data_IF_874929521843
#
_entry.id   IF_874929521843
#
_cell.length_a   1.000
_cell.length_b   1.000
_cell.length_c   1.000
_cell.angle_alpha   90.00
_cell.angle_beta   90.00
_cell.angle_gamma   90.00
#
_symmetry.space_group_name_H-M   'P 1'
#
loop_
_entity.id
_entity.type
_entity.pdbx_description
1 polymer ?
#
# COMPACT_ATOMS: atom_id res chain seq x y z
N UNK A 1 32.36 -1.78 17.41
CA UNK A 1 32.42 0.06 17.39
C UNK A 1 31.64 0.53 16.69
N UNK A 2 30.72 1.51 17.49
CA UNK A 2 29.42 2.18 17.00
C UNK A 2 29.95 3.57 16.91
N UNK A 3 30.16 3.76 15.67
CA UNK A 3 31.04 5.24 15.00
C UNK A 3 29.56 5.89 15.48
N UNK A 4 29.62 7.25 16.26
CA UNK A 4 28.62 8.51 16.62
C UNK A 4 29.12 9.54 15.07
N UNK A 5 27.96 8.98 14.31
CA UNK A 5 27.67 9.96 13.07
C UNK A 5 26.80 11.34 13.96
N UNK A 6 27.81 11.94 14.13
CA UNK A 6 28.01 13.59 14.85
C UNK A 6 27.39 14.54 13.31
N UNK A 7 26.40 14.61 12.63
CA UNK A 7 25.79 15.19 11.59
C UNK A 7 24.95 16.41 12.55
N UNK A 8 25.22 17.49 12.62
CA UNK A 8 24.70 18.66 13.56
C UNK A 8 23.98 19.06 12.07
N UNK A 9 22.61 18.34 11.68
CA UNK A 9 21.60 19.24 10.79
C UNK A 9 21.04 20.53 11.82
N UNK A 10 20.66 21.52 11.56
CA UNK A 10 19.83 22.96 12.06
C UNK A 10 18.26 21.85 12.70
N UNK A 11 18.31 21.67 14.06
CA UNK A 11 16.92 21.30 14.02
C UNK A 11 16.30 22.51 14.32
N UNK A 12 15.52 22.61 13.08
CA UNK A 12 13.97 22.36 13.25
C UNK A 12 13.53 22.49 14.26
N UNK A 13 12.71 22.87 15.08
CA UNK A 13 11.89 22.13 16.46
C UNK A 13 10.97 21.76 15.54
N UNK A 14 11.58 20.03 15.47
CA UNK A 14 10.26 18.73 14.99
C UNK A 14 9.60 18.40 16.31
N UNK A 15 8.20 18.89 16.07
CA UNK A 15 7.68 18.74 17.03
C UNK A 15 6.98 17.31 17.20
N UNK A 16 7.05 16.34 16.45
CA UNK A 16 7.04 15.33 16.10
C UNK A 16 7.04 14.41 15.04
N UNK A 17 6.77 13.19 14.54
CA UNK A 17 6.76 12.09 13.74
C UNK A 17 5.47 11.96 13.31
N UNK A 18 5.23 11.99 11.57
CA UNK A 18 3.89 10.62 11.14
C UNK A 18 4.85 9.98 10.33
N UNK A 19 4.80 8.55 10.53
CA UNK A 19 4.62 7.12 9.94
C UNK A 19 3.71 6.41 8.75
N UNK A 20 3.72 6.59 7.51
CA UNK A 20 2.80 5.86 6.77
C UNK A 20 3.73 4.64 6.46
N UNK A 21 2.67 3.90 6.99
CA UNK A 21 3.28 2.21 6.39
C UNK A 21 2.10 1.46 5.98
N UNK A 22 2.67 1.22 5.23
CA UNK A 22 1.90 0.31 3.57
C UNK A 22 2.34 -1.19 4.52
N UNK A 23 0.74 -2.12 3.56
CA UNK A 23 1.54 -3.56 3.83
C UNK A 23 0.76 -3.81 2.26
N UNK A 24 1.63 -4.61 1.62
CA UNK A 24 1.38 -5.15 0.12
C UNK A 24 1.36 -6.75 0.89
N UNK A 25 -0.13 -7.21 0.02
CA UNK A 25 -0.34 -8.69 0.22
C UNK A 25 -1.09 -8.98 -0.96
N UNK A 26 -0.45 -10.27 -1.77
CA UNK A 26 -1.85 -10.91 -2.51
C UNK A 26 -1.56 -12.38 -1.72
N UNK A 27 -2.75 -13.16 -1.76
CA UNK A 27 -2.51 -14.54 -1.20
C UNK A 27 -1.70 -15.65 -2.84
N UNK A 28 -1.24 -16.14 -2.59
CA UNK A 28 -1.03 -17.19 -3.95
C UNK A 28 -1.74 -17.49 -4.50
N UNK A 29 -1.82 -16.82 -6.22
CA UNK A 29 -3.07 -17.27 -6.55
C UNK A 29 -2.78 -17.66 -8.10
N UNK A 30 -1.87 -18.37 -8.15
CA UNK A 30 -1.48 -18.46 -9.24
C UNK A 30 -2.23 -19.92 -9.80
N UNK A 31 -2.65 -19.95 -10.67
CA UNK A 31 -3.69 -21.04 -11.91
C UNK A 31 -2.71 -21.44 -13.10
N UNK A 32 -2.60 -22.35 -13.78
CA UNK A 32 -1.95 -22.96 -14.66
C UNK A 32 -2.80 -22.57 -15.78
N UNK A 33 -4.41 -21.81 -15.75
CA UNK A 33 -4.98 -21.64 -17.06
C UNK A 33 -4.79 -19.93 -17.15
N UNK A 34 -4.70 -19.75 -18.31
CA UNK A 34 -4.82 -18.45 -18.71
C UNK A 34 -5.67 -17.52 -18.32
N UNK A 35 -5.49 -16.48 -18.18
CA UNK A 35 -6.79 -15.43 -17.75
C UNK A 35 -7.63 -15.81 -16.37
N UNK A 36 -7.13 -16.88 -15.63
CA UNK A 36 -7.84 -16.46 -14.63
C UNK A 36 -8.09 -15.30 -13.87
N UNK A 37 -9.39 -15.42 -12.83
CA UNK A 37 -9.83 -14.49 -11.92
C UNK A 37 -8.84 -13.89 -11.31
N UNK A 38 -8.11 -14.86 -10.60
CA UNK A 38 -6.60 -14.54 -9.51
C UNK A 38 -5.66 -14.21 -9.89
N UNK A 39 -5.48 -13.94 -11.17
CA UNK A 39 -4.22 -13.83 -12.20
C UNK A 39 -4.33 -11.77 -12.31
N UNK A 40 -6.26 -11.77 -12.77
CA UNK A 40 -6.63 -10.80 -12.89
C UNK A 40 -6.47 -9.58 -11.68
N UNK A 41 -6.79 -9.78 -10.68
CA UNK A 41 -5.87 -9.29 -9.18
C UNK A 41 -5.04 -8.56 -8.94
N UNK A 42 -3.93 -9.78 -9.27
CA UNK A 42 -2.56 -9.39 -8.94
C UNK A 42 -2.13 -8.58 -10.41
N UNK A 43 -2.16 -8.72 -11.89
CA UNK A 43 -2.02 -7.98 -12.57
C UNK A 43 -2.89 -6.45 -12.67
N UNK A 44 -4.08 -6.53 -12.19
CA UNK A 44 -4.57 -5.19 -11.80
C UNK A 44 -3.98 -4.36 -10.41
N UNK A 45 -3.51 -4.90 -9.19
CA UNK A 45 -3.15 -4.48 -8.17
C UNK A 45 -1.54 -4.13 -8.75
N UNK A 46 -0.74 -4.74 -9.54
CA UNK A 46 0.33 -4.53 -10.12
C UNK A 46 0.20 -3.34 -11.02
N UNK A 47 -0.77 -2.99 -11.84
CA UNK A 47 -1.05 -2.13 -12.58
C UNK A 47 -1.52 -1.11 -11.98
N UNK A 48 -2.46 -0.98 -10.89
CA UNK A 48 -3.12 0.15 -10.30
C UNK A 48 -2.32 0.88 -9.16
N UNK A 49 -1.49 -0.09 -8.37
CA UNK A 49 -1.28 0.27 -6.79
C UNK A 49 0.31 0.23 -6.84
N UNK A 50 0.86 -0.65 -7.32
CA UNK A 50 2.75 -1.15 -6.71
C UNK A 50 3.30 -0.34 -7.52
N UNK A 51 3.29 -0.25 -9.25
CA UNK A 51 3.48 0.76 -10.10
C UNK A 51 3.21 2.10 -9.81
N UNK A 52 2.17 2.51 -9.55
CA UNK A 52 1.94 4.02 -9.49
C UNK A 52 2.59 4.21 -7.98
N UNK A 53 2.27 3.33 -6.92
CA UNK A 53 3.30 3.71 -5.57
C UNK A 53 4.86 3.78 -5.83
N UNK A 54 5.54 2.93 -6.53
CA UNK A 54 7.02 3.11 -7.08
C UNK A 54 7.23 4.48 -7.87
N UNK A 55 6.14 4.77 -8.71
CA UNK A 55 6.63 6.05 -9.63
C UNK A 55 6.16 7.46 -8.56
N UNK A 56 5.27 7.32 -7.65
CA UNK A 56 4.89 8.13 -6.62
C UNK A 56 5.96 8.24 -5.25
N UNK A 57 7.09 7.22 -5.02
CA UNK A 57 7.97 7.49 -4.01
C UNK A 57 9.52 8.31 -5.50
N UNK A 58 9.56 7.69 -6.17
CA UNK A 58 10.78 8.04 -7.41
C UNK A 58 10.33 9.79 -7.58
N UNK A 59 9.19 10.07 -7.95
CA UNK A 59 8.89 11.52 -8.02
C UNK A 59 8.98 12.22 -6.60
N UNK A 60 8.82 11.71 -6.09
CA UNK A 60 8.71 12.45 -4.72
C UNK A 60 10.60 12.62 -4.40
N UNK A 61 11.03 11.46 -4.15
CA UNK A 61 12.64 11.17 -3.94
C UNK A 61 13.53 12.77 -5.43
N UNK A 62 13.08 12.73 -6.70
CA UNK A 62 13.76 14.02 -7.12
C UNK A 62 13.53 15.10 -6.55
N UNK A 63 12.21 15.37 -5.73
CA UNK A 63 12.24 16.44 -5.38
C UNK A 63 12.41 16.95 -3.99
N UNK A 64 12.57 15.92 -3.01
CA UNK A 64 13.28 16.02 -1.56
C UNK A 64 13.41 14.55 -1.48
N UNK A 65 14.59 14.20 -1.73
CA UNK A 65 15.04 12.88 -1.95
C UNK A 65 15.55 12.83 -0.12
N UNK A 66 15.64 13.78 1.05
CA UNK A 66 16.19 13.52 2.30
C UNK A 66 15.06 13.13 2.95
N UNK A 67 13.51 13.72 2.43
CA UNK A 67 12.81 13.71 3.39
C UNK A 67 11.69 13.04 2.93
N UNK A 68 11.81 12.07 1.47
CA UNK A 68 11.01 11.30 0.91
C UNK A 68 11.36 9.65 1.87
N UNK A 69 10.73 9.11 2.53
CA UNK A 69 10.83 8.43 3.70
C UNK A 69 9.05 7.47 3.17
N UNK A 70 9.34 6.18 2.82
CA UNK A 70 7.81 5.74 3.53
C UNK A 70 8.77 4.33 4.00
N UNK A 71 7.45 3.39 5.06
CA UNK A 71 8.21 2.17 5.25
C UNK A 71 6.71 1.15 4.75
N UNK A 72 6.77 0.26 4.42
CA UNK A 72 6.11 -0.89 3.10
C UNK A 72 6.65 -2.43 3.81
N UNK A 73 4.97 -2.72 3.63
CA UNK A 73 5.56 -4.00 4.33
C UNK A 73 5.33 -4.91 2.80
N UNK A 74 5.95 -6.01 2.49
CA UNK A 74 5.99 -7.05 1.12
C UNK A 74 5.81 -8.12 1.68
N UNK A 75 4.62 -9.03 1.52
CA UNK A 75 4.17 -10.32 2.15
C UNK A 75 5.35 -11.48 0.99
N UNK A 76 5.99 -12.14 1.86
CA UNK A 76 6.62 -13.42 0.86
C UNK A 76 6.13 -14.08 -0.17
N UNK A 77 4.64 -14.06 -0.48
CA UNK A 77 3.48 -14.23 -1.18
C UNK A 77 3.79 -13.63 -2.27
N UNK A 78 3.60 -12.52 -2.35
CA UNK A 78 3.90 -11.28 -3.58
C UNK A 78 4.98 -11.31 -3.69
N UNK A 79 6.12 -10.98 -3.00
CA UNK A 79 7.35 -11.62 -3.40
C UNK A 79 7.71 -12.40 -4.59
N UNK A 80 6.93 -13.78 -4.10
CA UNK A 80 7.17 -14.65 -4.96
C UNK A 80 6.72 -14.41 -6.41
N UNK A 81 4.87 -14.11 -6.26
CA UNK A 81 4.69 -13.58 -7.06
C UNK A 81 5.34 -12.71 -8.44
N UNK A 82 5.47 -11.53 -8.00
CA UNK A 82 6.29 -10.11 -8.58
C UNK A 82 7.64 -10.96 -9.20
N UNK A 83 8.21 -12.17 -8.83
CA UNK A 83 9.78 -12.55 -8.91
C UNK A 83 9.42 -13.70 -9.91
N UNK A 84 8.28 -14.34 -10.17
CA UNK A 84 7.86 -14.93 -11.24
C UNK A 84 7.99 -14.87 -12.27
N UNK A 85 8.52 -15.42 -13.08
CA UNK A 85 9.11 -15.26 -14.84
C UNK A 85 7.87 -15.83 -15.93
N UNK A 86 6.83 -16.50 -15.43
CA UNK A 86 5.59 -16.70 -15.99
C UNK A 86 5.07 -15.60 -15.64
N UNK A 87 4.58 -14.97 -15.15
CA UNK A 87 3.80 -13.95 -14.47
C UNK A 87 4.61 -12.27 -15.16
N UNK A 88 6.10 -12.37 -15.10
CA UNK A 88 6.15 -11.16 -15.60
C UNK A 88 6.42 -11.44 -17.24
N UNK A 89 6.02 -12.23 -17.88
CA UNK A 89 6.09 -12.46 -19.76
C UNK A 89 4.69 -12.65 -19.67
N UNK A 90 3.65 -12.89 -18.82
CA UNK A 90 2.33 -12.42 -19.27
C UNK A 90 1.88 -11.39 -19.10
N UNK A 91 2.44 -10.71 -18.21
CA UNK A 91 1.69 -8.96 -17.97
C UNK A 91 1.29 -7.97 -19.13
N UNK A 92 2.50 -8.28 -20.19
CA UNK A 92 2.42 -7.43 -21.52
C UNK A 92 1.25 -7.73 -22.41
N UNK A 93 0.82 -9.49 -22.34
CA UNK A 93 -0.50 -9.86 -23.18
C UNK A 93 -1.41 -9.01 -22.28
N UNK A 94 -1.53 -9.11 -21.12
CA UNK A 94 -3.04 -8.54 -20.36
C UNK A 94 -2.92 -7.10 -20.20
N UNK A 95 -2.15 -6.58 -20.10
CA UNK A 95 -2.20 -4.99 -20.60
C UNK A 95 -2.80 -5.19 -22.12
N UNK A 96 -1.98 -5.40 -23.35
CA UNK A 96 -2.21 -5.36 -25.14
C UNK A 96 -4.26 -5.43 -24.40
N UNK A 97 -4.62 -6.78 -24.24
CA UNK A 97 -5.91 -6.83 -23.78
C UNK A 97 -7.03 -5.88 -23.57
N UNK A 98 -6.53 -5.52 -22.49
CA UNK A 98 -7.08 -4.56 -21.58
C UNK A 98 -7.33 -3.03 -22.73
N UNK A 99 -5.98 -2.56 -23.55
CA UNK A 99 -6.26 -2.08 -24.57
C UNK A 99 -6.93 -1.81 -26.12
N UNK A 100 -6.98 -3.08 -26.32
CA UNK A 100 -7.95 -4.14 -26.86
C UNK A 100 -9.80 -3.45 -26.79
N UNK A 101 -10.05 -3.60 -25.64
CA UNK A 101 -11.39 -3.79 -25.52
C UNK A 101 -11.45 -2.03 -25.35
N UNK A 102 -10.63 -1.35 -25.21
CA UNK A 102 -10.62 0.21 -24.86
C UNK A 102 -10.97 0.68 -26.42
N UNK A 103 -10.12 0.07 -27.26
CA UNK A 103 -10.31 0.51 -28.81
C UNK A 103 -11.65 -0.27 -29.67
N UNK A 104 -12.27 -0.74 -29.00
CA UNK A 104 -13.50 -1.38 -29.35
C UNK A 104 -14.92 -0.49 -28.91
N UNK A 105 -14.38 0.11 -27.97
CA UNK A 105 -15.48 1.21 -27.51
C UNK A 105 -16.28 2.50 -28.80
N UNK A 106 -17.78 2.83 -28.32
CA UNK A 106 -18.04 3.65 -28.98
C UNK A 106 -17.59 5.00 -28.70
N UNK A 107 -17.30 5.91 -29.66
CA UNK A 107 -16.58 7.27 -30.09
C UNK A 107 -16.79 8.11 -28.51
N UNK A 108 -17.92 8.46 -27.87
CA UNK A 108 -17.98 9.09 -26.55
C UNK A 108 -17.30 8.27 -25.90
N UNK A 109 -17.27 7.18 -25.49
CA UNK A 109 -16.54 6.34 -24.42
C UNK A 109 -15.40 5.91 -24.46
N UNK A 110 -14.85 6.13 -25.81
CA UNK A 110 -13.10 6.52 -26.09
C UNK A 110 -13.03 7.58 -25.97
N UNK A 111 -13.39 8.59 -25.85
CA UNK A 111 -13.05 10.27 -25.74
C UNK A 111 -12.94 10.14 -24.03
N UNK A 112 -13.78 9.43 -23.37
CA UNK A 112 -13.80 9.19 -21.24
C UNK A 112 -13.09 8.74 -21.23
N UNK A 113 -12.52 7.69 -22.12
CA UNK A 113 -11.01 6.32 -21.29
C UNK A 113 -9.91 7.23 -22.09
N UNK A 114 -10.06 7.80 -22.63
CA UNK A 114 -8.55 8.30 -23.49
C UNK A 114 -7.46 7.74 -22.25
N UNK A 115 -7.60 8.63 -21.35
CA UNK A 115 -6.77 8.78 -19.48
C UNK A 115 -6.64 7.16 -19.52
N UNK A 116 -7.48 6.44 -19.44
CA UNK A 116 -6.96 4.99 -19.47
C UNK A 116 -5.60 4.26 -20.03
N UNK A 117 -6.08 4.67 -21.10
CA UNK A 117 -4.71 4.25 -22.43
C UNK A 117 -3.59 4.62 -22.10
N UNK A 118 -3.43 6.48 -22.05
CA UNK A 118 -2.69 6.98 -21.58
C UNK A 118 -1.53 6.07 -20.31
N UNK A 119 -2.48 5.46 -18.88
CA UNK A 119 -2.15 5.28 -18.24
C UNK A 119 -1.64 3.82 -18.14
N UNK A 120 -2.20 2.75 -19.13
CA UNK A 120 -1.69 1.38 -19.56
C UNK A 120 -0.64 1.64 -19.92
N UNK A 121 -0.47 2.32 -21.44
CA UNK A 121 0.81 2.60 -21.99
C UNK A 121 1.71 3.39 -20.94
N UNK A 122 1.62 4.43 -20.02
CA UNK A 122 2.83 4.94 -19.07
C UNK A 122 3.32 3.55 -18.41
N UNK A 123 2.07 2.76 -17.50
CA UNK A 123 2.51 2.17 -16.91
C UNK A 123 3.02 0.69 -17.38
N UNK A 124 2.86 0.24 -18.77
CA UNK A 124 3.71 -0.50 -19.13
C UNK A 124 5.28 -0.11 -19.86
N UNK A 125 4.94 1.38 -20.11
CA UNK A 125 6.64 2.04 -19.94
C UNK A 125 8.00 1.36 -18.69
N UNK A 126 6.66 1.72 -18.05
CA UNK A 126 7.65 1.76 -16.68
C UNK A 126 8.13 0.11 -16.27
N UNK A 127 6.98 -0.65 -16.76
CA UNK A 127 7.49 -2.09 -16.65
C UNK A 127 8.29 -2.23 -17.20
N UNK A 128 8.68 -1.79 -19.20
CA UNK A 128 9.68 -2.80 -19.18
C UNK A 128 10.86 -1.67 -18.82
N UNK A 129 10.98 -0.49 -18.27
CA UNK A 129 11.74 -0.11 -17.84
C UNK A 129 12.38 -0.92 -16.73
N UNK A 130 11.75 -1.55 -15.80
CA UNK A 130 12.28 -2.56 -14.58
C UNK A 130 12.28 -3.81 -14.75
N UNK A 131 12.31 -3.98 -16.27
CA UNK A 131 12.55 -5.31 -17.31
C UNK A 131 11.99 -6.66 -16.54
N UNK A 132 10.43 -5.78 -16.36
CA UNK A 132 9.01 -6.92 -15.58
C UNK A 132 9.74 -7.17 -14.28
N UNK A 133 10.79 -6.92 -13.52
CA UNK A 133 11.02 -7.24 -12.01
C UNK A 133 10.64 -5.80 -11.09
N UNK A 134 9.74 -5.84 -11.07
CA UNK A 134 9.63 -4.29 -9.85
C UNK A 134 10.14 -5.25 -8.61
N UNK A 135 10.46 -6.12 -7.78
CA UNK A 135 11.22 -6.62 -6.81
C UNK A 135 12.61 -5.67 -6.43
N UNK A 136 13.52 -5.68 -7.85
CA UNK A 136 14.54 -4.71 -8.15
C UNK A 136 14.28 -3.54 -7.58
N UNK A 137 13.29 -2.54 -8.40
CA UNK A 137 13.09 -1.44 -7.43
C UNK A 137 13.02 -1.24 -6.47
N UNK A 138 11.85 -1.97 -5.88
CA UNK A 138 11.78 -1.92 -4.63
C UNK A 138 12.69 -1.93 -3.79
N UNK A 139 14.18 -2.90 -3.63
CA UNK A 139 15.37 -3.16 -3.77
C UNK A 139 16.17 -2.16 -3.67
N UNK A 140 15.92 -0.95 -4.95
CA UNK A 140 16.81 -0.14 -5.41
C UNK A 140 16.35 1.48 -4.41
N UNK A 141 14.97 1.11 -4.08
CA UNK A 141 14.67 2.55 -3.17
C UNK A 141 14.82 1.89 -1.56
N UNK A 142 15.12 0.84 -1.29
CA UNK A 142 15.59 0.11 -0.56
C UNK A 142 16.97 0.71 0.20
N UNK A 143 17.58 0.35 -0.70
CA UNK A 143 19.20 0.70 -0.49
C UNK A 143 19.26 1.80 0.05
N UNK A 144 18.51 3.17 -0.91
CA UNK A 144 18.42 4.15 -0.98
C UNK A 144 18.11 4.96 0.11
N UNK A 145 17.62 4.01 1.22
CA UNK A 145 17.35 4.80 1.98
C UNK A 145 15.58 6.01 2.43
N UNK A 146 14.96 5.41 1.14
CA UNK A 146 13.95 5.83 0.44
C UNK A 146 12.43 5.55 1.26
N UNK A 147 12.76 4.17 0.80
CA UNK A 147 11.73 3.11 1.94
C UNK A 147 12.16 1.86 2.64
N UNK A 148 11.48 1.98 3.89
CA UNK A 148 12.13 0.72 4.91
C UNK A 148 11.07 -0.25 4.28
N UNK A 149 11.97 -1.51 4.24
CA UNK A 149 10.78 -2.97 3.68
C UNK A 149 10.93 -3.92 5.11
N UNK A 150 9.37 -4.05 5.77
CA UNK A 150 8.93 -5.48 6.20
C UNK A 150 9.01 -6.24 5.96
N UNK A 151 8.69 -7.48 6.67
CA UNK A 151 8.20 -8.81 6.22
C UNK A 151 6.74 -9.07 6.78
N UNK A 152 6.85 -9.58 6.29
CA UNK A 152 5.10 -10.49 7.13
C UNK A 152 5.26 -11.80 7.23
N UNK A 153 4.31 -12.46 8.07
CA UNK A 153 4.17 -14.20 7.90
C UNK A 153 4.05 -14.51 6.68
N UNK A 154 4.92 -15.98 6.23
CA UNK A 154 5.25 -16.02 5.15
C UNK A 154 4.00 -16.68 4.56
N UNK A 155 2.93 -17.17 4.79
CA UNK A 155 1.62 -16.76 3.96
C UNK A 155 0.43 -16.43 4.21
N UNK A 156 0.71 -15.39 5.23
CA UNK A 156 -0.09 -14.12 5.88
C UNK A 156 -1.12 -15.05 6.61
N UNK A 157 -0.63 -16.68 7.19
CA UNK A 157 -1.57 -17.03 8.34
C UNK A 157 -2.18 -16.32 9.57
N UNK A 158 -3.00 -16.26 9.99
CA UNK A 158 -3.50 -15.52 11.27
C UNK A 158 -2.48 -16.47 12.71
N UNK A 159 -1.86 -15.62 12.63
CA UNK A 159 -0.63 -16.53 14.24
C UNK A 159 -1.20 -16.67 15.02
N UNK A 160 -2.37 -15.91 15.61
CA UNK A 160 -3.38 -16.11 16.95
C UNK A 160 -3.92 -17.45 16.96
N UNK A 161 -4.88 -18.10 15.76
CA UNK A 161 -5.21 -19.07 15.29
C UNK A 161 -3.99 -20.25 15.81
N UNK A 162 -2.95 -19.94 14.76
CA UNK A 162 -1.71 -21.08 14.49
C UNK A 162 -0.77 -20.91 15.81
N UNK A 163 -1.35 -20.40 16.95
CA UNK A 163 -0.27 -20.72 18.22
C UNK A 163 -0.28 -21.91 18.96
N UNK A 164 -1.84 -22.65 17.94
CA UNK A 164 -1.75 -23.82 18.92
C UNK A 164 -0.48 -25.32 18.67
N UNK A 165 0.13 -24.27 17.63
CA UNK A 165 1.12 -24.70 17.03
C UNK A 165 2.35 -24.12 16.70
N UNK A 166 3.12 -24.02 18.19
CA UNK A 166 4.55 -22.82 17.97
C UNK A 166 5.36 -23.21 16.95
N UNK A 167 5.46 -24.54 16.42
CA UNK A 167 6.65 -24.18 15.10
C UNK A 167 5.99 -24.09 14.42
N UNK A 168 4.99 -24.15 13.88
CA UNK A 168 3.98 -23.42 12.91
C UNK A 168 4.37 -22.39 12.62
N UNK A 169 3.80 -21.50 13.76
CA UNK A 169 4.36 -19.94 13.91
C UNK A 169 6.29 -19.34 13.43
N UNK A 170 6.99 -20.16 14.32
CA UNK A 170 8.11 -20.15 14.07
C UNK A 170 8.50 -20.48 12.05
N UNK A 171 7.87 -21.62 11.92
CA UNK A 171 8.24 -21.91 10.45
C UNK A 171 7.75 -20.58 9.52
N UNK A 172 6.51 -20.19 9.79
CA UNK A 172 5.54 -18.95 9.05
C UNK A 172 7.04 -17.65 9.66
N UNK A 173 7.39 -17.37 10.18
CA UNK A 173 8.15 -15.87 10.57
C UNK A 173 9.45 -16.50 9.95
N UNK A 174 10.42 -17.60 10.24
CA UNK A 174 11.41 -18.06 9.84
C UNK A 174 11.71 -17.80 8.36
N UNK A 175 10.37 -18.75 7.10
CA UNK A 175 10.52 -18.73 5.96
C UNK A 175 10.36 -17.07 5.58
N UNK A 176 9.74 -15.92 6.28
CA UNK A 176 9.37 -14.54 5.81
C UNK A 176 10.97 -14.41 5.40
N UNK A 177 11.60 -14.04 6.95
CA UNK A 177 12.75 -13.91 6.85
C UNK A 177 13.90 -14.12 5.82
N UNK A 178 14.09 -15.66 5.71
CA UNK A 178 15.00 -16.51 4.73
C UNK A 178 14.40 -15.60 3.40
N UNK A 179 13.29 -15.57 3.29
CA UNK A 179 12.92 -14.92 1.70
C UNK A 179 13.11 -13.60 1.35
N UNK A 180 13.30 -12.92 2.64
CA UNK A 180 13.65 -11.48 2.68
C UNK A 180 14.92 -11.10 2.55
N UNK A 181 16.15 -12.04 3.16
CA UNK A 181 17.13 -12.11 3.08
C UNK A 181 17.50 -12.59 1.90
N UNK A 182 17.30 -13.56 0.66
CA UNK A 182 17.34 -13.71 -0.39
C UNK A 182 16.80 -12.64 -1.36
N UNK A 183 16.01 -11.79 -1.06
CA UNK A 183 15.98 -11.06 -1.91
C UNK A 183 16.59 -9.48 -1.81
N UNK A 184 16.55 -9.39 -0.41
CA UNK A 184 16.75 -7.88 -0.37
C UNK A 184 18.39 -7.98 0.52
N UNK A 185 19.08 -9.25 0.76
CA UNK A 185 20.96 -9.09 1.47
C UNK A 185 20.38 -8.91 2.73
N UNK A 186 19.88 -8.63 3.42
CA UNK A 186 19.50 -8.09 4.72
C UNK A 186 18.66 -8.99 5.59
N UNK A 187 18.47 -9.14 7.19
CA UNK A 187 17.53 -9.25 8.22
C UNK A 187 16.96 -8.44 7.85
N UNK A 188 14.96 -8.31 8.10
CA UNK A 188 14.22 -7.55 8.01
C UNK A 188 14.41 -6.68 9.82
N UNK A 189 14.31 -6.19 10.43
CA UNK A 189 14.25 -5.99 11.73
C UNK A 189 12.61 -5.70 12.10
N UNK A 190 11.59 -5.45 11.26
CA UNK A 190 10.17 -4.90 11.72
C UNK A 190 9.78 -6.20 10.46
N UNK A 191 8.43 -6.54 11.51
CA UNK A 191 7.09 -7.52 10.65
C UNK A 191 5.94 -6.57 10.65
N UNK A 192 5.33 -6.95 9.70
CA UNK A 192 3.97 -6.48 9.68
C UNK A 192 3.34 -8.02 10.19
N UNK A 193 2.67 -7.94 11.36
CA UNK A 193 1.98 -9.33 11.62
C UNK A 193 0.31 -9.12 11.10
N UNK A 194 0.16 -10.20 10.24
CA UNK A 194 -1.00 -10.43 9.74
C UNK A 194 -2.09 -9.91 10.65
N UNK A 195 -2.94 -9.10 10.15
CA UNK A 195 -4.49 -8.28 10.57
C UNK A 195 -4.03 -7.66 11.92
N UNK A 196 -2.29 -6.64 11.88
CA UNK A 196 -2.09 -6.27 13.29
C UNK A 196 -2.26 -7.13 14.50
N UNK A 197 -2.45 -8.61 14.77
CA UNK A 197 -2.92 -9.56 15.61
C UNK A 197 -1.68 -9.91 16.22
N UNK A 198 -1.66 -9.89 17.89
CA UNK A 198 -1.07 -10.46 18.72
C UNK A 198 -1.33 -11.10 19.61
N UNK A 199 -0.81 -12.44 20.34
CA UNK A 199 -0.73 -13.29 21.46
C UNK A 199 0.29 -13.20 22.44
N UNK A 200 0.02 -13.69 23.69
CA UNK A 200 1.18 -13.66 24.56
C UNK A 200 2.20 -14.76 24.05
N UNK A 201 3.45 -14.19 24.16
CA UNK A 201 4.48 -14.66 24.11
C UNK A 201 4.99 -14.81 22.99
N UNK A 202 4.39 -14.31 21.56
CA UNK A 202 4.98 -13.79 20.42
C UNK A 202 5.72 -13.60 20.45
N UNK A 203 5.86 -12.29 21.32
CA UNK A 203 6.85 -11.95 21.01
C UNK A 203 8.97 -12.43 21.48
N UNK A 204 8.54 -13.59 22.26
CA UNK A 204 9.85 -14.40 22.34
C UNK A 204 9.96 -15.14 20.92
N UNK A 205 9.27 -15.50 20.34
CA UNK A 205 9.46 -15.64 18.85
C UNK A 205 9.40 -15.18 17.96
N UNK A 206 9.88 -14.22 17.63
CA UNK A 206 10.07 -12.60 17.03
C UNK A 206 11.31 -12.13 17.30
N UNK A 207 11.85 -11.88 18.40
CA UNK A 207 12.95 -11.29 19.25
C UNK A 207 13.91 -12.53 19.20
N UNK A 208 13.88 -13.55 19.35
CA UNK A 208 15.07 -14.96 19.12
C UNK A 208 15.10 -15.17 17.30
N UNK A 209 13.80 -14.61 16.50
CA UNK A 209 14.01 -14.50 14.88
C UNK A 209 14.76 -13.64 14.53
N UNK A 210 14.98 -12.29 15.46
CA UNK A 210 15.65 -11.40 14.77
C UNK A 210 15.34 -9.75 14.90
N UNK A 211 13.61 -10.06 15.05
CA UNK A 211 12.69 -8.68 15.06
C UNK A 211 12.63 -8.45 15.99
N UNK A 212 12.32 -6.95 15.92
CA UNK A 212 12.89 -6.06 16.94
C UNK A 212 11.22 -4.67 16.92
N UNK A 213 11.02 -4.99 16.07
CA UNK A 213 9.25 -4.13 15.90
C UNK A 213 8.64 -5.15 15.05
N UNK A 214 7.21 -4.40 15.34
CA UNK A 214 5.49 -4.89 14.71
C UNK A 214 5.01 -3.61 15.00
N UNK A 215 3.45 -3.44 13.71
CA UNK A 215 2.94 -2.64 13.82
C UNK A 215 1.57 -3.88 14.48
N UNK A 216 0.73 -3.00 15.49
CA UNK A 216 0.08 -3.69 15.81
C UNK A 216 -1.73 -2.40 15.82
N UNK A 217 -3.15 -2.80 16.07
CA UNK A 217 -3.78 -2.07 15.84
C UNK A 217 -4.17 -1.52 17.60
N UNK A 218 -4.58 0.15 17.44
CA UNK A 218 -4.50 1.08 18.34
C UNK A 218 -5.04 0.33 19.82
N UNK A 219 -6.06 -0.69 20.28
CA UNK A 219 -6.58 -0.94 21.11
C UNK A 219 -5.86 -2.00 21.64
N UNK A 220 -4.98 -2.97 20.81
CA UNK A 220 -4.06 -3.75 21.43
C UNK A 220 -2.74 -3.18 22.44
N UNK A 221 -2.40 -1.90 21.99
CA UNK A 221 -1.61 -0.82 22.81
C UNK A 221 -2.35 -0.25 23.91
N UNK A 222 -3.77 0.15 23.73
CA UNK A 222 -4.40 0.99 24.60
C UNK A 222 -4.92 0.01 25.90
N UNK A 223 -5.32 -1.25 25.67
CA UNK A 223 -5.48 -2.20 26.59
C UNK A 223 -4.40 -3.19 27.25
N UNK A 224 -3.20 -2.52 27.04
CA UNK A 224 -2.20 -3.45 27.25
C UNK A 224 -1.96 -3.16 29.43
N UNK A 225 -1.67 -3.97 29.80
CA UNK A 225 -0.96 -3.65 31.26
C UNK A 225 0.65 -4.20 31.54
N UNK A 226 0.64 -2.64 32.22
CA UNK A 226 0.18 -1.89 32.22
C UNK A 226 -0.14 -0.76 31.47
N UNK A 227 -1.18 0.23 31.28
CA UNK A 227 -1.86 1.13 30.25
C UNK A 227 -0.49 1.60 29.82
N UNK A 228 -0.15 2.03 28.41
CA UNK A 228 0.75 3.10 28.23
C UNK A 228 0.57 4.29 28.61
N UNK A 229 1.83 5.37 29.12
CA UNK A 229 1.84 6.17 29.30
C UNK A 229 1.61 7.30 28.21
N UNK A 230 2.03 6.93 26.88
CA UNK A 230 1.35 7.98 25.82
C UNK A 230 0.73 7.30 25.02
N UNK A 231 -0.08 6.68 25.29
CA UNK A 231 -1.25 5.79 24.16
C UNK A 231 -0.55 4.96 22.86
N UNK A 232 -1.04 4.76 22.31
CA UNK A 232 -0.15 4.68 20.71
C UNK A 232 0.72 5.23 20.09
N UNK A 233 0.99 6.84 20.37
CA UNK A 233 1.90 8.01 20.53
C UNK A 233 3.19 7.77 20.50
N UNK A 234 3.56 6.50 21.05
CA UNK A 234 5.23 6.18 21.71
C UNK A 234 4.94 4.65 21.63
N UNK A 235 6.14 4.04 21.10
CA UNK A 235 5.99 2.42 20.82
C UNK A 235 6.50 1.99 22.82
N UNK A 236 5.28 0.55 22.61
CA UNK A 236 5.41 0.33 23.84
C UNK A 236 6.98 -1.02 23.65
N UNK A 237 7.52 -1.52 24.65
CA UNK A 237 8.28 -2.47 24.45
C UNK A 237 7.58 -3.86 25.43
N UNK A 238 7.92 -4.81 24.35
CA UNK A 238 8.17 -6.30 25.35
C UNK A 238 8.97 -6.74 26.69
N UNK A 239 8.73 -7.69 27.43
CA UNK A 239 9.68 -7.80 28.15
C UNK A 239 11.07 -8.52 27.64
N UNK A 240 11.27 -8.96 26.13
CA UNK A 240 11.73 -9.51 25.50
C UNK A 240 12.35 -8.38 24.85
N UNK A 241 11.91 -7.20 24.80
CA UNK A 241 13.10 -5.75 23.89
C UNK A 241 12.80 -5.68 22.06
N UNK A 242 11.00 -6.14 22.02
CA UNK A 242 10.18 -6.26 20.86
C UNK A 242 9.74 -5.15 20.93
N UNK A 243 9.58 -3.80 20.04
CA UNK A 243 8.87 -2.65 19.98
C UNK A 243 7.74 -2.93 19.25
N UNK A 244 6.74 -2.24 19.96
CA UNK A 244 5.48 -2.47 19.44
C UNK A 244 4.74 -0.92 18.82
N UNK A 245 4.42 -0.58 17.77
CA UNK A 245 3.44 0.90 17.47
C UNK A 245 2.32 0.69 16.99
N UNK A 246 1.57 1.63 17.58
CA UNK A 246 0.08 1.22 17.74
C UNK A 246 -0.19 2.25 16.51
N UNK A 247 -1.41 1.74 15.82
CA UNK A 247 -2.25 2.73 15.11
C UNK A 247 -2.99 3.27 15.85
N UNK A 248 -2.61 4.47 14.92
CA UNK A 248 -3.46 5.74 15.36
C UNK A 248 -5.16 6.40 14.44
N UNK A 249 -5.56 5.70 15.13
CA UNK A 249 -6.69 5.81 14.48
C UNK A 249 -7.40 7.13 13.38
N UNK A 250 -6.78 8.24 14.44
CA UNK A 250 -7.47 10.10 13.91
C UNK A 250 -6.71 10.07 12.48
N UNK A 251 -5.10 9.71 12.58
CA UNK A 251 -4.49 9.80 11.19
C UNK A 251 -5.14 8.53 10.11
N UNK A 252 -5.83 7.66 10.62
CA UNK A 252 -5.90 6.16 9.58
C UNK A 252 -7.61 6.51 8.77
N UNK A 253 -8.92 6.77 9.77
CA UNK A 253 -10.28 6.84 9.73
C UNK A 253 -10.24 7.93 8.20
N UNK A 254 -9.44 8.86 8.03
CA UNK A 254 -10.09 9.69 7.09
C UNK A 254 -9.92 9.30 5.53
N UNK A 255 -8.65 8.02 5.93
CA UNK A 255 -8.04 7.50 4.63
C UNK A 255 -8.70 6.10 4.18
N UNK A 256 -9.54 5.84 5.86
CA UNK A 256 -9.76 4.11 5.18
C UNK A 256 -11.45 4.40 4.65
N UNK A 257 -11.97 5.40 5.50
CA UNK A 257 -13.75 5.36 4.95
C UNK A 257 -13.81 5.72 3.52
N UNK A 258 -14.72 5.07 2.90
CA UNK A 258 -15.15 5.57 1.33
C UNK A 258 -16.26 6.47 1.70
N UNK A 259 -16.92 6.03 2.43
CA UNK A 259 -18.20 6.56 2.99
C UNK A 259 -18.20 8.65 3.89
N UNK A 260 -17.13 8.55 4.50
CA UNK A 260 -17.06 9.54 5.23
C UNK A 260 -15.91 10.33 5.57
N UNK A 261 -14.79 9.32 4.62
CA UNK A 261 -13.41 9.84 4.27
C UNK A 261 -13.12 10.49 3.14
N UNK A 262 -11.90 10.58 2.56
CA UNK A 262 -11.51 11.13 1.45
C UNK A 262 -11.89 10.44 0.15
N UNK A 263 -11.49 8.61 0.31
CA UNK A 263 -11.95 8.07 -0.89
C UNK A 263 -13.52 8.13 -1.51
N UNK A 264 -14.55 9.25 -0.46
CA UNK A 264 -15.53 8.83 -0.89
C UNK A 264 -16.17 10.30 -2.16
N UNK A 265 -15.14 11.19 -2.20
CA UNK A 265 -15.81 12.14 -3.04
C UNK A 265 -15.62 12.07 -4.41
N UNK A 266 -16.92 12.64 -4.75
CA UNK A 266 -17.74 12.72 -5.84
C UNK A 266 -16.76 12.37 -7.17
N UNK A 267 -15.70 13.31 -7.08
CA UNK A 267 -15.11 13.39 -8.30
C UNK A 267 -13.71 12.26 -8.40
N UNK A 268 -13.82 11.71 -7.46
CA UNK A 268 -13.21 10.12 -7.83
C UNK A 268 -13.65 9.01 -8.52
N UNK A 269 -12.52 8.48 -8.89
CA UNK A 269 -12.67 7.25 -9.48
C UNK A 269 -13.90 6.16 -8.97
N UNK A 270 -15.28 6.11 -9.74
CA UNK A 270 -16.34 4.75 -9.39
C UNK A 270 -15.49 3.60 -9.05
N UNK A 271 -15.28 3.11 -8.51
CA UNK A 271 -14.97 1.53 -7.67
C UNK A 271 -16.18 0.30 -8.63
N UNK A 272 -17.12 0.79 -8.59
CA UNK A 272 -18.18 -0.39 -9.22
C UNK A 272 -18.60 -0.56 -10.54
N UNK A 273 -18.16 0.85 -11.12
CA UNK A 273 -18.63 0.55 -12.63
C UNK A 273 -17.23 0.07 -13.20
N UNK A 274 -17.07 -0.97 -14.18
CA UNK A 274 -16.57 -1.51 -14.70
C UNK A 274 -16.78 -2.07 -15.89
N UNK A 275 -16.24 -1.40 -16.82
CA UNK A 275 -16.75 -2.25 -17.84
C UNK A 275 -17.13 -3.94 -18.55
N UNK A 276 -15.94 -4.75 -17.33
CA UNK A 276 -15.92 -5.96 -17.60
C UNK A 276 -17.46 -6.25 -16.99
N UNK A 277 -18.52 -5.54 -16.21
CA UNK A 277 -20.19 -6.03 -16.12
C UNK A 277 -21.04 -5.59 -17.28
N UNK A 278 -20.10 -4.55 -18.17
CA UNK A 278 -21.40 -3.99 -18.94
C UNK A 278 -21.43 -4.54 -20.32
N UNK A 279 -19.83 -5.56 -20.72
CA UNK A 279 -19.86 -5.82 -21.84
C UNK A 279 -20.37 -6.92 -22.32
N UNK A 280 -21.00 -7.08 -23.34
CA UNK A 280 -21.78 -8.47 -23.83
C UNK A 280 -20.34 -9.79 -23.46
N UNK A 281 -21.21 -11.02 -23.20
CA UNK A 281 -20.07 -12.26 -22.90
C UNK A 281 -19.30 -13.04 -23.82
N UNK A 282 -20.22 -12.90 -25.15
CA UNK A 282 -19.51 -13.36 -26.47
C UNK A 282 -18.61 -12.13 -26.84
N UNK A 283 -18.22 -10.66 -26.24
CA UNK A 283 -16.98 -10.18 -26.23
C UNK A 283 -16.02 -10.37 -25.78
N UNK A 284 -16.33 -10.67 -24.23
CA UNK A 284 -15.38 -11.29 -23.16
C UNK A 284 -14.83 -12.65 -23.36
N UNK A 285 -15.82 -13.37 -23.95
CA UNK A 285 -15.37 -14.87 -24.89
C UNK A 285 -14.11 -15.01 -25.98
N UNK A 286 -14.55 -13.64 -26.78
CA UNK A 286 -13.42 -13.83 -27.92
C UNK A 286 -12.03 -13.01 -27.43
N UNK A 287 -12.09 -12.77 -26.11
CA UNK A 287 -10.49 -12.39 -25.64
C UNK A 287 -10.07 -13.59 -24.25
N UNK A 288 -10.99 -14.44 -24.78
CA UNK A 288 -10.40 -16.14 -23.52
C UNK A 288 -10.96 -15.41 -21.86
N UNK A 289 -11.65 -14.56 -22.13
CA UNK A 289 -12.46 -14.46 -20.07
C UNK A 289 -13.81 -15.27 -20.58
N UNK A 290 -14.42 -16.24 -20.00
CA UNK A 290 -15.36 -17.00 -19.94
C UNK A 290 -16.24 -16.63 -19.01
N UNK A 291 -16.36 -15.75 -18.07
CA UNK A 291 -17.29 -14.84 -17.08
C UNK A 291 -17.48 -13.22 -16.98
N UNK A 292 -18.63 -12.75 -16.28
CA UNK A 292 -18.50 -11.48 -16.75
C UNK A 292 -17.31 -11.25 -15.12
N UNK A 293 -15.98 -10.03 -15.38
CA UNK A 293 -16.39 -9.68 -14.02
C UNK A 293 -15.16 -8.20 -14.41
N UNK A 294 -14.73 -7.90 -13.29
CA UNK A 294 -13.99 -6.86 -13.32
C UNK A 294 -12.81 -6.82 -13.99
N UNK A 295 -12.61 -5.87 -15.26
CA UNK A 295 -11.31 -6.21 -16.01
C UNK A 295 -10.06 -4.76 -15.59
N UNK A 296 -11.05 -3.89 -14.59
CA UNK A 296 -9.91 -2.65 -14.47
C UNK A 296 -10.28 -1.41 -15.35
N UNK A 297 -11.07 -1.71 -16.19
CA UNK A 297 -11.55 -1.02 -17.05
C UNK A 297 -12.80 0.47 -16.38
N UNK A 298 -12.51 1.56 -15.71
CA UNK A 298 -13.09 2.20 -15.09
C UNK A 298 -13.21 3.33 -15.41
N UNK A 299 -13.92 4.74 -15.85
CA UNK A 299 -13.87 5.52 -16.38
C UNK A 299 -15.32 6.59 -16.30
N UNK A 300 -15.82 6.24 -15.24
CA UNK A 300 -16.80 6.96 -14.42
C UNK A 300 -16.15 7.53 -13.37
N UNK A 301 -17.30 8.50 -12.73
CA UNK A 301 -16.40 9.45 -11.35
C UNK A 301 -17.67 8.71 -10.67
N UNK A 302 -17.86 9.09 -9.23
CA UNK A 302 -18.65 8.53 -7.84
C UNK A 302 -19.70 9.32 -8.51
N UNK A 303 -19.72 10.70 -8.89
CA UNK A 303 -21.01 11.43 -9.28
C UNK A 303 -21.57 12.16 -8.16
N UNK A 304 -22.37 11.46 -7.43
CA UNK A 304 -22.78 11.56 -5.69
C UNK A 304 -23.27 10.18 -5.21
N UNK A 305 -23.71 10.05 -3.91
CA UNK A 305 -24.10 8.71 -3.32
C UNK A 305 -25.22 8.42 -3.85
N UNK A 306 -25.90 8.87 -4.55
CA UNK A 306 -27.57 8.43 -4.69
C UNK A 306 -27.92 8.44 -5.79
N UNK A 307 -26.78 8.57 -7.09
CA UNK A 307 -26.76 8.34 -8.05
C UNK A 307 -26.66 6.77 -8.52
N UNK A 308 -27.53 6.04 -9.70
CA UNK A 308 -27.43 4.85 -9.79
C UNK A 308 -26.32 4.56 -11.02
N UNK A 309 -25.63 3.24 -10.80
CA UNK A 309 -24.33 3.02 -11.61
C UNK A 309 -24.52 3.48 -13.36
N UNK A 310 -25.38 3.41 -13.87
CA UNK A 310 -25.85 3.67 -15.02
C UNK A 310 -25.91 5.23 -15.36
N UNK A 311 -26.20 5.77 -14.17
CA UNK A 311 -25.95 6.97 -14.30
C UNK A 311 -24.89 8.27 -14.29
N UNK A 312 -23.65 7.51 -13.64
CA UNK A 312 -22.70 8.07 -13.21
C UNK A 312 -21.92 8.82 -14.41
N UNK A 313 -21.44 9.78 -14.13
CA UNK A 313 -20.85 11.10 -14.85
C UNK A 313 -19.20 10.18 -15.42
N UNK A 314 -18.83 10.99 -16.40
CA UNK A 314 -17.16 10.67 -16.97
C UNK A 314 -16.65 10.98 -16.25
N UNK A 315 -15.35 10.14 -15.98
CA UNK A 315 -14.18 10.79 -14.79
C UNK A 315 -13.36 11.52 -15.51
N UNK A 316 -12.67 12.72 -14.48
CA UNK A 316 -12.03 13.96 -15.21
C UNK A 316 -10.54 14.07 -14.62
N UNK A 317 -9.41 13.62 -14.96
CA UNK A 317 -8.13 12.99 -14.28
C UNK A 317 -7.86 14.21 -13.49
N UNK A 318 -7.48 15.58 -13.81
CA UNK A 318 -7.11 16.80 -13.96
C UNK A 318 -7.91 17.02 -12.39
N UNK A 319 -9.61 17.22 -12.45
CA UNK A 319 -10.09 17.02 -11.07
C UNK A 319 -10.14 16.17 -10.29
N UNK A 320 -9.93 15.36 -10.60
CA UNK A 320 -9.20 13.84 -9.37
C UNK A 320 -7.95 14.10 -8.88
N UNK A 321 -7.05 14.38 -9.62
CA UNK A 321 -5.34 15.09 -9.13
C UNK A 321 -5.78 16.26 -8.39
N UNK A 322 -5.92 17.01 -8.52
CA UNK A 322 -6.03 18.69 -8.08
C UNK A 322 -7.14 18.23 -6.43
N UNK A 323 -7.79 17.13 -6.29
CA UNK A 323 -8.57 16.97 -5.33
C UNK A 323 -8.19 16.35 -4.26
N UNK A 324 -6.83 15.32 -4.83
CA UNK A 324 -5.89 14.62 -4.21
C UNK A 324 -5.02 15.34 -3.36
N UNK A 325 -4.44 16.50 -4.06
CA UNK A 325 -3.77 17.46 -3.69
C UNK A 325 -4.55 18.21 -2.90
N UNK A 326 -5.73 18.90 -2.63
CA UNK A 326 -6.23 19.54 -1.54
C UNK A 326 -6.51 18.30 -0.27
N UNK A 327 -6.76 17.41 -0.37
CA UNK A 327 -6.53 16.58 0.80
C UNK A 327 -5.39 15.93 1.33
N UNK A 328 -4.72 15.71 0.43
CA UNK A 328 -3.05 15.58 0.98
C UNK A 328 -2.47 16.94 2.02
N UNK A 329 -2.89 18.18 1.58
CA UNK A 329 -2.34 19.72 2.24
C UNK A 329 -3.56 19.38 3.01
N UNK A 330 -4.75 19.18 3.49
CA UNK A 330 -5.82 19.24 4.55
C UNK A 330 -5.59 18.02 5.50
N UNK A 331 -4.51 16.73 5.20
CA UNK A 331 -4.36 15.63 5.58
C UNK A 331 -3.01 16.05 6.72
N UNK A 332 -2.18 16.55 5.95
CA UNK A 332 -0.82 17.05 6.57
C UNK A 332 -1.44 18.21 7.43
N UNK A 333 -1.93 19.48 7.57
CA UNK A 333 -2.68 20.25 8.11
C UNK A 333 -3.31 19.89 9.61
N UNK A 334 -4.34 18.59 9.47
CA UNK A 334 -4.91 18.06 10.26
C UNK A 334 -4.08 17.24 11.44
N UNK A 335 -2.53 16.44 10.77
CA UNK A 335 -1.18 16.02 11.90
C UNK A 335 -0.69 16.90 12.32
N UNK A 336 -0.04 17.99 11.43
CA UNK A 336 0.21 18.80 12.41
C UNK A 336 -0.30 19.33 13.71
N UNK A 337 -1.87 19.39 13.72
CA UNK A 337 -2.31 20.52 14.61
C UNK A 337 -2.36 19.53 15.67
N UNK A 338 -2.57 18.10 15.42
CA UNK A 338 -2.41 16.78 16.27
C UNK A 338 -1.01 16.62 16.93
N UNK A 339 0.13 16.63 16.21
CA UNK A 339 1.11 16.76 17.04
C UNK A 339 1.33 18.10 17.89
N UNK A 340 0.72 19.71 16.93
CA UNK A 340 1.09 20.83 18.18
C UNK A 340 0.34 20.15 19.59
N UNK A 341 -1.00 19.40 19.33
CA UNK A 341 -1.78 19.37 20.65
C UNK A 341 -0.91 18.40 21.76
N UNK A 342 -0.36 17.47 20.97
CA UNK A 342 -0.16 16.08 21.43
C UNK A 342 1.15 16.37 22.32
N UNK A 343 2.40 17.60 21.86
CA UNK A 343 3.61 18.09 22.27
C UNK A 343 3.33 19.03 23.08
N UNK A 344 2.33 20.14 22.85
CA UNK A 344 1.84 20.67 24.10
C UNK A 344 1.59 19.85 25.37
N UNK A 345 0.98 19.09 25.79
CA UNK A 345 0.62 18.07 26.86
C UNK A 345 1.41 17.07 27.02
N UNK A 346 2.59 16.88 26.40
CA UNK A 346 3.69 15.77 27.14
C UNK A 346 5.44 16.32 26.91
N UNK A 347 6.10 15.79 27.77
CA UNK A 347 7.49 16.02 27.80
C UNK A 347 8.25 15.34 26.27
N UNK A 348 7.35 14.27 25.33
CA UNK A 348 8.00 13.37 24.70
C UNK A 348 7.77 14.23 23.07
N UNK A 349 8.09 13.61 22.22
CA UNK A 349 8.39 13.86 20.85
C UNK A 349 7.04 12.83 20.03
N UNK A 350 6.04 13.14 19.74
CA UNK A 350 4.72 12.04 19.77
C UNK A 350 5.07 11.15 18.09
N UNK A 351 5.12 10.24 18.00
CA UNK A 351 4.66 9.22 16.87
C UNK A 351 3.85 9.11 16.19
N UNK A 352 2.98 9.64 14.87
CA UNK A 352 1.54 9.24 14.74
C UNK A 352 1.82 7.87 13.57
N UNK A 353 1.34 7.04 14.04
CA UNK A 353 1.61 5.69 13.11
C UNK A 353 -0.07 5.28 12.33
N UNK A 354 0.63 5.57 10.88
CA UNK A 354 -0.73 5.33 9.98
C UNK A 354 -1.06 4.32 9.07
N UNK A 355 -1.13 3.10 8.98
CA UNK A 355 -1.09 1.42 8.54
C UNK A 355 -2.08 1.37 7.85
N UNK A 356 -1.47 1.51 6.39
CA UNK A 356 -2.64 0.86 5.72
C UNK A 356 -2.25 -0.32 4.74
N UNK A 357 -3.38 -1.02 4.30
CA UNK A 357 -3.05 -2.25 3.01
C UNK A 357 -2.62 -0.61 1.88
N UNK A 358 -1.59 -1.39 1.20
CA UNK A 358 -1.07 -0.82 0.21
C UNK A 358 -2.14 -0.57 -1.06
N UNK A 359 -2.67 -1.53 -0.79
CA UNK A 359 -3.78 -1.87 -2.28
C UNK A 359 -5.11 -0.91 -2.28
N UNK A 360 -5.21 -0.06 -1.16
CA UNK A 360 -6.34 0.68 -0.77
C UNK A 360 -5.86 1.96 -1.81
N UNK A 361 -4.70 2.45 -1.94
CA UNK A 361 -4.13 3.35 -2.95
C UNK A 361 -3.90 2.76 -4.33
N UNK A 362 -4.63 3.13 -5.18
CA UNK A 362 -4.79 2.98 -6.52
C UNK A 362 -5.54 1.65 -6.85
N UNK A 363 -5.94 0.82 -6.26
CA UNK A 363 -6.86 -0.29 -6.19
C UNK A 363 -8.34 0.14 -6.01
N UNK A 364 -8.45 0.20 -4.55
CA UNK A 364 -9.81 0.74 -4.13
C UNK A 364 -9.92 1.82 -4.15
N UNK A 365 -8.74 2.91 -3.99
CA UNK A 365 -9.26 4.43 -4.12
C UNK A 365 -8.32 4.98 -5.25
N UNK A 366 -8.35 5.21 -6.39
CA UNK A 366 -8.04 5.15 -7.54
C UNK A 366 -6.31 6.22 -7.90
N UNK A 367 -6.61 7.64 -7.17
CA UNK A 367 -6.09 8.79 -6.41
C UNK A 367 -4.96 8.56 -5.30
N UNK A 368 -5.83 7.29 -4.70
CA UNK A 368 -4.41 7.43 -3.47
C UNK A 368 -2.89 7.50 -3.94
N UNK A 369 -2.26 6.77 -5.45
CA UNK A 369 -1.18 7.33 -5.28
C UNK A 369 -0.58 8.42 -5.59
N UNK A 370 -1.41 9.41 -6.29
CA UNK A 370 -1.49 10.66 -6.07
C UNK A 370 -1.54 11.77 -4.83
N UNK A 371 -1.92 11.05 -3.65
CA UNK A 371 -2.13 11.58 -2.14
C UNK A 371 -0.33 11.08 -1.38
N UNK A 372 -0.17 10.30 -1.54
CA UNK A 372 0.84 9.68 -0.86
C UNK A 372 2.07 10.22 -1.80
N UNK A 373 2.02 10.34 -3.34
CA UNK A 373 3.25 11.12 -3.34
C UNK A 373 3.24 13.15 -3.28
N UNK A 374 1.57 13.96 -2.67
CA UNK A 374 1.82 14.93 -2.76
C UNK A 374 2.18 15.31 -0.91
N UNK A 375 1.78 13.96 -0.37
CA UNK A 375 2.40 14.19 1.17
C UNK A 375 3.62 13.87 1.55
N UNK A 376 4.35 13.08 0.85
CA UNK A 376 5.71 12.59 0.65
C UNK A 376 6.69 14.30 -0.05
N UNK A 377 5.75 14.72 -0.61
CA UNK A 377 6.27 16.29 -1.46
C UNK A 377 6.55 17.22 -0.01
N UNK A 378 5.20 17.35 0.54
CA UNK A 378 5.05 18.25 0.85
C UNK A 378 5.63 17.86 2.47
N UNK A 379 5.50 16.82 3.30
CA UNK A 379 5.58 16.20 4.27
C UNK A 379 6.76 17.35 5.30
N UNK A 380 7.77 18.10 4.62
CA UNK A 380 8.87 18.72 5.15
C UNK A 380 8.67 20.49 5.48
N UNK A 381 7.50 20.66 5.01
CA UNK A 381 6.62 21.84 4.99
C UNK A 381 6.08 22.57 5.99
#
# INVERSE_FOLDING_TARGET
>A
MIKSMNGQYPQKNVLGQLAIVLHAHLPYVRKNEKNSLEEDWLFQAILECYIPLLQSIESSKNENPENTKLTISLSPTLLSLLSNKQIQETFPSWIKTRNDFLNELPQQEKNASAFLRNNLNNKYLYWQKCSGNLVEKFRFLNNSGNLDILTCAATHGYLPILRENPETVKGQINTAIRNHVNIFGTKPLGIWLPECAYYENLDAILFDSGIRYAILDGHGILNSTPRPRYGVYAPICSKKGVAFFGRDSESTLPVWSAKDGFPGDNVYREFHKDLGWELPISKLEKKGISTKRPLGLKFHKITADNVPLGEKAFYLENEAKKKAAEHSDAYLLARSKQLEKLTLSSSFKPLLVAPFDAELFGHWWYEGPFFIENILKNSSK
#
